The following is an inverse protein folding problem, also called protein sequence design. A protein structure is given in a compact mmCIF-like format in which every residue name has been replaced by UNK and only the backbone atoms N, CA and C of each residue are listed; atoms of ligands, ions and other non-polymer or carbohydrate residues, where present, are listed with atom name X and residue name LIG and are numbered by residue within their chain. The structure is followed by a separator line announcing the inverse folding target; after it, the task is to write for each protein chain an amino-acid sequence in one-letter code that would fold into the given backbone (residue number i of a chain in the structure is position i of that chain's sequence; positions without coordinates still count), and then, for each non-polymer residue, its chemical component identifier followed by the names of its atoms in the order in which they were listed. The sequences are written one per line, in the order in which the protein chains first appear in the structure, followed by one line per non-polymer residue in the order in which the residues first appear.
data_IF_410876336371
#
_entry.id   IF_410876336371
#
_cell.length_a   1.000
_cell.length_b   1.000
_cell.length_c   1.000
_cell.angle_alpha   90.00
_cell.angle_beta   90.00
_cell.angle_gamma   90.00
#
_symmetry.space_group_name_H-M   'P 1'
#
loop_
_entity.id
_entity.type
_entity.pdbx_description
1 polymer ?
#
# COMPACT_ATOMS: atom_id res chain seq x y z
N UNK A 1 2.64 -103.90 40.95
CA UNK A 1 1.69 -103.64 41.80
C UNK A 1 1.60 -102.62 41.43
N UNK A 2 0.47 -102.04 41.97
CA UNK A 2 -1.09 -100.91 42.38
C UNK A 2 -1.08 -99.71 40.95
N UNK A 3 -1.49 -99.36 40.45
CA UNK A 3 -2.85 -98.15 40.91
C UNK A 3 -3.13 -97.17 41.67
N UNK A 4 -3.19 -95.91 41.12
CA UNK A 4 -4.17 -95.27 41.09
C UNK A 4 -4.23 -93.66 40.13
N UNK A 5 -5.12 -93.50 39.69
CA UNK A 5 -6.13 -92.66 39.54
C UNK A 5 -6.17 -91.59 40.29
N UNK A 6 -5.74 -90.34 39.28
CA UNK A 6 -7.16 -89.03 39.36
C UNK A 6 -6.87 -88.17 38.19
N UNK A 7 -8.17 -87.94 37.52
CA UNK A 7 -9.12 -87.18 37.60
C UNK A 7 -8.90 -86.16 37.19
N UNK A 8 -9.43 -85.47 36.03
CA UNK A 8 -9.42 -84.53 35.68
C UNK A 8 -10.14 -83.52 36.19
N UNK A 9 -9.60 -81.82 36.47
CA UNK A 9 -10.60 -80.59 36.05
C UNK A 9 -9.83 -79.79 35.40
N UNK A 10 -10.47 -80.04 33.70
CA UNK A 10 -10.53 -78.71 32.78
C UNK A 10 -11.28 -78.08 33.28
N UNK A 11 -11.05 -76.91 33.90
CA UNK A 11 -11.56 -75.56 33.90
C UNK A 11 -11.32 -74.61 32.45
N UNK A 12 -12.32 -74.58 32.28
CA UNK A 12 -12.59 -73.93 30.89
C UNK A 12 -12.33 -72.52 31.08
N UNK A 13 -10.60 -72.00 31.12
CA UNK A 13 -10.41 -70.05 30.68
C UNK A 13 -11.34 -69.64 29.69
N UNK A 14 -12.43 -69.09 28.95
CA UNK A 14 -13.28 -68.20 28.63
C UNK A 14 -12.44 -66.92 28.32
N UNK A 15 -11.31 -66.74 27.24
CA UNK A 15 -10.76 -65.39 27.23
C UNK A 15 -11.67 -64.57 26.33
N UNK A 16 -12.42 -63.85 26.78
CA UNK A 16 -13.29 -62.81 26.14
C UNK A 16 -12.10 -61.57 25.83
N UNK A 17 -11.67 -61.82 24.16
CA UNK A 17 -11.22 -61.05 23.62
C UNK A 17 -11.84 -59.32 23.67
N UNK A 18 -11.98 -58.15 24.53
CA UNK A 18 -12.49 -57.24 24.00
C UNK A 18 -11.95 -56.67 22.53
N UNK A 19 -12.02 -56.91 21.80
CA UNK A 19 -11.68 -56.16 20.75
C UNK A 19 -12.19 -54.96 20.50
N UNK A 20 -10.93 -53.83 21.23
CA UNK A 20 -11.01 -52.22 20.90
C UNK A 20 -10.81 -51.63 19.59
N UNK A 21 -12.09 -51.82 18.98
CA UNK A 21 -11.82 -51.16 17.92
C UNK A 21 -11.73 -50.20 18.10
N UNK A 22 -10.53 -49.46 17.72
CA UNK A 22 -9.66 -47.78 17.62
C UNK A 22 -10.57 -47.33 16.45
N UNK A 23 -11.74 -46.70 16.66
CA UNK A 23 -12.22 -45.71 15.81
C UNK A 23 -10.78 -44.63 14.88
N UNK A 24 -10.25 -45.17 13.91
CA UNK A 24 -9.25 -44.07 13.52
C UNK A 24 -9.96 -43.20 12.47
N UNK A 25 -10.49 -41.83 13.24
CA UNK A 25 -11.31 -41.00 12.58
C UNK A 25 -10.26 -40.31 11.37
N UNK A 26 -11.02 -40.50 10.45
CA UNK A 26 -10.72 -40.03 9.20
C UNK A 26 -9.58 -38.54 9.64
N UNK A 27 -8.45 -38.33 9.80
CA UNK A 27 -7.64 -37.02 10.10
C UNK A 27 -8.07 -36.44 8.40
N UNK A 28 -8.93 -35.78 8.31
CA UNK A 28 -9.02 -34.42 7.12
C UNK A 28 -7.98 -33.81 7.47
N UNK A 29 -6.99 -33.86 6.26
CA UNK A 29 -6.09 -33.06 6.23
C UNK A 29 -6.49 -31.70 6.00
N UNK A 30 -6.62 -30.68 6.89
CA UNK A 30 -6.52 -29.60 6.67
C UNK A 30 -5.96 -28.47 5.80
N UNK A 31 -6.80 -27.94 4.76
CA UNK A 31 -6.29 -27.51 3.47
C UNK A 31 -5.43 -26.60 4.10
N UNK A 32 -4.61 -26.39 3.00
CA UNK A 32 -3.20 -25.48 3.01
C UNK A 32 -3.69 -23.82 3.09
N UNK A 33 -3.51 -22.88 4.24
CA UNK A 33 -3.78 -21.80 3.74
C UNK A 33 -2.73 -21.03 2.41
N UNK A 34 -3.14 -21.08 1.82
CA UNK A 34 -1.92 -20.13 0.91
C UNK A 34 -1.77 -18.76 0.63
N UNK A 35 -1.28 -18.07 1.45
CA UNK A 35 -1.30 -16.38 1.05
C UNK A 35 0.02 -16.37 0.63
N UNK A 36 -0.68 -15.35 -0.31
CA UNK A 36 0.17 -13.92 -1.40
C UNK A 36 1.01 -13.11 -0.86
N UNK A 37 2.24 -12.77 -0.26
CA UNK A 37 3.12 -12.03 0.35
C UNK A 37 4.03 -10.83 -1.10
N UNK A 38 4.46 -10.29 -0.37
CA UNK A 38 5.80 -9.60 -0.70
C UNK A 38 7.08 -9.99 -0.21
N UNK A 39 8.32 -11.01 -0.76
CA UNK A 39 9.20 -11.25 -0.11
C UNK A 39 10.04 -10.52 0.18
N UNK A 40 9.68 -9.17 -0.05
CA UNK A 40 11.05 -8.11 0.68
C UNK A 40 10.06 -6.72 1.08
N UNK A 41 9.32 -6.89 1.93
CA UNK A 41 8.59 -5.36 2.44
C UNK A 41 8.57 -5.08 4.00
N UNK A 42 9.51 -5.46 4.30
CA UNK A 42 9.40 -5.04 5.61
C UNK A 42 9.01 -3.85 6.39
N UNK A 43 8.12 -3.65 7.28
CA UNK A 43 8.01 -4.33 8.26
C UNK A 43 6.63 -5.43 8.12
N UNK A 44 6.34 -5.15 6.52
CA UNK A 44 5.03 -6.15 6.66
C UNK A 44 5.43 -7.57 6.28
N UNK A 45 6.30 -8.15 5.46
CA UNK A 45 6.47 -9.22 4.84
C UNK A 45 7.98 -9.51 4.14
N UNK A 46 9.03 -10.51 4.61
CA UNK A 46 9.89 -10.62 4.25
C UNK A 46 10.23 -12.32 4.16
N UNK A 47 10.66 -12.55 3.16
CA UNK A 47 10.87 -14.34 2.76
C UNK A 47 11.73 -14.89 3.40
N UNK A 48 12.83 -14.22 3.72
CA UNK A 48 14.57 -14.46 4.07
C UNK A 48 14.88 -13.65 5.26
N UNK A 49 15.48 -14.17 6.42
CA UNK A 49 16.10 -13.27 7.45
C UNK A 49 15.18 -13.79 8.85
N UNK A 50 16.00 -13.15 9.79
CA UNK A 50 14.86 -13.14 10.95
C UNK A 50 14.04 -13.04 11.14
N UNK A 51 13.45 -10.99 10.55
CA UNK A 51 12.52 -11.08 10.72
C UNK A 51 11.84 -11.11 9.61
N UNK A 52 10.62 -11.49 9.73
CA UNK A 52 9.66 -12.09 8.84
C UNK A 52 8.81 -11.13 8.49
N UNK A 53 8.31 -10.59 9.42
CA UNK A 53 7.17 -9.38 9.31
C UNK A 53 5.56 -9.12 10.16
N UNK A 54 5.28 -8.40 9.90
CA UNK A 54 4.03 -8.53 10.67
C UNK A 54 2.96 -8.94 10.14
N UNK A 55 2.51 -8.88 8.85
CA UNK A 55 2.13 -10.32 7.89
C UNK A 55 2.12 -11.62 7.91
N UNK A 56 3.57 -11.68 8.08
CA UNK A 56 3.51 -13.26 7.82
C UNK A 56 3.15 -13.68 9.46
N UNK A 57 3.59 -13.21 10.03
CA UNK A 57 3.94 -13.57 11.51
C UNK A 57 1.94 -13.80 12.03
N UNK A 58 1.42 -12.76 11.41
CA UNK A 58 -0.20 -12.81 11.60
C UNK A 58 -0.71 -14.04 10.80
N UNK A 59 -0.50 -14.15 9.51
CA UNK A 59 -0.57 -15.11 8.86
C UNK A 59 -0.58 -16.58 9.20
N UNK A 60 0.41 -16.92 10.04
CA UNK A 60 1.27 -18.00 10.93
C UNK A 60 -0.17 -18.47 12.07
N UNK A 61 -0.49 -17.24 12.78
CA UNK A 61 -1.39 -17.08 13.85
C UNK A 61 -2.65 -17.45 13.30
N UNK A 62 -3.44 -17.06 12.31
CA UNK A 62 -4.49 -17.17 11.14
C UNK A 62 -4.24 -18.69 11.43
N UNK A 63 -3.28 -18.98 10.41
CA UNK A 63 -2.98 -20.51 10.10
C UNK A 63 -3.75 -21.62 11.35
N UNK A 64 -3.34 -21.16 12.47
CA UNK A 64 -2.92 -22.07 13.34
C UNK A 64 -4.23 -22.49 14.22
N UNK A 65 -5.04 -20.88 13.90
CA UNK A 65 -6.64 -20.91 14.09
C UNK A 65 -7.35 -21.29 13.45
N UNK A 66 -7.17 -21.84 12.32
CA UNK A 66 -8.01 -22.69 11.29
C UNK A 66 -7.71 -24.08 11.15
N UNK A 67 -6.70 -24.14 12.05
CA UNK A 67 -6.10 -25.94 12.39
C UNK A 67 -5.15 -25.94 10.61
N UNK A 68 -4.85 -24.85 9.81
CA UNK A 68 -4.40 -25.23 8.53
C UNK A 68 -2.90 -24.47 8.52
N UNK A 69 -2.01 -25.21 8.27
CA UNK A 69 -0.28 -25.17 7.20
C UNK A 69 -0.43 -23.67 6.43
N UNK A 70 0.33 -22.93 6.73
CA UNK A 70 0.69 -22.03 5.72
C UNK A 70 1.69 -22.57 4.86
N UNK A 71 1.16 -21.93 3.93
CA UNK A 71 1.86 -21.73 2.38
C UNK A 71 2.11 -20.27 1.97
N UNK A 72 3.68 -19.79 1.67
CA UNK A 72 3.68 -18.35 0.75
C UNK A 72 3.92 -18.32 -0.78
N UNK A 73 2.90 -17.59 -1.74
CA UNK A 73 3.29 -17.61 -3.14
C UNK A 73 3.55 -16.36 -3.07
N UNK A 74 5.00 -15.94 -3.04
CA UNK A 74 5.61 -14.86 -3.21
C UNK A 74 5.57 -14.03 -4.28
N UNK A 75 5.55 -12.76 -4.58
CA UNK A 75 5.79 -11.98 -5.79
C UNK A 75 5.95 -9.89 -5.77
N UNK A 76 5.87 -10.05 -6.11
CA UNK A 76 6.86 -8.47 -6.05
C UNK A 76 5.47 -7.32 -6.35
N UNK A 77 5.58 -6.58 -5.08
CA UNK A 77 4.16 -5.83 -5.08
C UNK A 77 3.88 -4.35 -5.29
N UNK A 78 4.89 -4.18 -6.49
CA UNK A 78 4.99 -2.73 -6.83
C UNK A 78 3.54 -2.14 -7.59
N UNK A 79 2.78 -2.94 -8.06
CA UNK A 79 1.29 -2.59 -8.05
C UNK A 79 0.37 -3.24 -7.87
N UNK A 80 -0.52 -3.22 -6.83
CA UNK A 80 -0.97 -4.35 -6.01
C UNK A 80 -2.58 -4.48 -6.11
N UNK A 81 -2.78 -3.48 -7.35
CA UNK A 81 -4.36 -3.86 -7.79
C UNK A 81 -3.66 -5.13 -9.21
N UNK A 82 -2.62 -4.75 -9.82
CA UNK A 82 -2.57 -5.33 -11.03
C UNK A 82 -2.31 -7.09 -10.58
N UNK A 83 -1.43 -6.85 -9.47
CA UNK A 83 -0.77 -8.28 -8.65
C UNK A 83 -1.60 -9.20 -8.32
N UNK A 84 -2.91 -8.64 -7.50
CA UNK A 84 -3.72 -9.14 -7.09
C UNK A 84 -5.02 -9.61 -7.84
N UNK A 85 -4.83 -9.09 -9.19
CA UNK A 85 -5.81 -9.40 -10.18
C UNK A 85 -5.06 -11.06 -10.60
N UNK A 86 -4.02 -11.07 -10.69
CA UNK A 86 -3.15 -11.94 -11.15
C UNK A 86 -2.45 -12.96 -10.33
N UNK A 87 -2.62 -12.96 -9.26
CA UNK A 87 -1.84 -13.59 -8.17
C UNK A 87 -2.99 -14.37 -7.49
N UNK A 88 -4.23 -14.06 -7.16
CA UNK A 88 -5.16 -14.91 -6.40
C UNK A 88 -5.39 -16.11 -6.67
N UNK A 89 -5.15 -16.22 -7.93
CA UNK A 89 -5.94 -17.38 -8.70
C UNK A 89 -4.43 -18.63 -8.06
N UNK A 90 -3.45 -18.40 -7.41
CA UNK A 90 -2.56 -18.79 -6.39
C UNK A 90 -2.74 -18.83 -5.35
N UNK A 91 -4.01 -18.02 -4.76
CA UNK A 91 -3.77 -17.44 -2.91
C UNK A 91 -5.03 -17.67 -2.92
N UNK A 92 -5.02 -18.16 -1.21
CA UNK A 92 -6.56 -17.97 -0.96
C UNK A 92 -6.99 -16.77 0.19
N UNK A 93 -5.87 -15.86 0.42
CA UNK A 93 -5.56 -14.89 0.85
C UNK A 93 -4.47 -13.93 1.32
N UNK A 94 -4.61 -12.35 1.26
CA UNK A 94 -3.83 -11.63 1.01
C UNK A 94 -3.99 -10.51 2.01
N UNK A 95 -2.91 -9.83 3.08
CA UNK A 95 -2.88 -9.31 4.36
C UNK A 95 -2.64 -8.07 4.48
N UNK A 96 -3.19 -7.28 2.89
CA UNK A 96 -3.03 -5.93 2.93
C UNK A 96 -3.77 -4.99 1.99
N UNK A 97 -4.92 -5.44 2.44
CA UNK A 97 -6.15 -4.53 1.21
C UNK A 97 -7.00 -3.54 2.47
N UNK A 98 -6.78 -2.39 1.58
CA UNK A 98 -7.62 -1.56 1.93
C UNK A 98 -8.76 -1.88 2.59
N UNK A 99 -9.21 -1.63 3.80
CA UNK A 99 -10.61 -2.30 4.27
C UNK A 99 -12.20 -1.17 3.77
N UNK A 100 -11.38 0.14 3.27
CA UNK A 100 -12.68 1.01 2.80
C UNK A 100 -13.47 0.40 2.12
N UNK A 101 -14.81 0.28 2.27
CA UNK A 101 -16.27 -0.34 1.35
C UNK A 101 -16.30 0.24 -0.10
N UNK A 102 -15.09 1.36 -0.23
CA UNK A 102 -15.17 2.07 -2.18
C UNK A 102 -13.93 1.31 -2.84
N UNK A 103 -12.76 0.76 -2.01
CA UNK A 103 -12.00 0.14 -2.60
C UNK A 103 -12.26 -1.54 -2.88
N UNK A 104 -12.80 -1.60 -4.26
CA UNK A 104 -13.03 -3.19 -4.56
C UNK A 104 -12.33 -3.65 -5.37
N UNK A 105 -11.81 -4.91 -5.59
CA UNK A 105 -11.11 -5.81 -6.32
C UNK A 105 -11.85 -6.95 -6.62
N UNK A 106 -12.28 -7.25 -8.09
CA UNK A 106 -13.08 -8.14 -8.64
C UNK A 106 -12.64 -9.54 -8.02
N UNK A 107 -13.40 -10.30 -7.57
CA UNK A 107 -12.95 -11.61 -7.39
C UNK A 107 -12.53 -12.23 -6.17
N UNK A 108 -12.38 -10.76 -5.64
CA UNK A 108 -12.03 -10.59 -4.00
C UNK A 108 -13.23 -10.02 -3.32
N UNK A 109 -13.23 -10.57 -1.89
CA UNK A 109 -13.91 -10.40 -0.62
C UNK A 109 -13.04 -9.61 0.24
N UNK A 110 -13.60 -8.99 1.05
CA UNK A 110 -12.58 -8.63 2.58
C UNK A 110 -13.30 -9.38 3.80
N UNK A 111 -12.40 -9.47 4.85
CA UNK A 111 -12.54 -9.78 6.21
C UNK A 111 -12.91 -8.41 6.61
N UNK A 112 -13.37 -8.57 8.01
CA UNK A 112 -13.54 -7.31 9.22
C UNK A 112 -12.05 -6.63 8.81
N UNK A 113 -11.56 -5.53 9.33
CA UNK A 113 -10.50 -4.53 9.22
C UNK A 113 -10.13 -5.59 10.81
N UNK A 114 -8.53 -5.38 10.74
CA UNK A 114 -7.66 -5.98 11.95
C UNK A 114 -6.55 -4.58 11.85
N UNK A 115 -6.83 -3.61 11.85
CA UNK A 115 -5.52 -2.64 11.82
C UNK A 115 -6.17 -1.49 11.15
N UNK A 116 -5.62 -0.46 12.15
CA UNK A 116 -5.51 0.90 11.33
C UNK A 116 -3.74 1.41 10.98
N UNK A 117 -3.94 1.78 9.94
CA UNK A 117 -2.25 2.35 9.55
C UNK A 117 -2.44 3.35 9.00
N UNK A 118 -1.49 4.54 9.39
CA UNK A 118 -1.10 6.03 9.09
C UNK A 118 0.06 6.27 8.60
N UNK A 119 0.02 7.19 8.10
CA UNK A 119 1.34 8.44 7.99
C UNK A 119 1.74 8.52 9.67
N UNK A 120 2.86 9.11 9.73
CA UNK A 120 3.17 9.29 11.03
C UNK A 120 4.01 10.66 11.06
N UNK A 121 4.46 11.42 12.11
CA UNK A 121 5.34 12.80 12.24
C UNK A 121 6.44 12.06 12.68
N UNK A 122 7.87 12.61 12.25
CA UNK A 122 9.14 11.86 12.59
C UNK A 122 9.66 12.95 13.30
N UNK A 123 9.96 13.16 14.45
CA UNK A 123 10.35 14.38 15.22
C UNK A 123 11.18 14.19 16.05
N UNK A 124 12.01 15.15 16.67
CA UNK A 124 13.10 14.63 17.75
C UNK A 124 12.25 14.75 19.30
N UNK A 125 12.35 14.11 19.85
CA UNK A 125 11.88 13.23 21.55
C UNK A 125 11.47 14.45 22.30
N UNK A 126 10.64 14.81 22.82
CA UNK A 126 10.46 15.57 23.87
C UNK A 126 9.47 17.17 23.30
N UNK A 127 9.19 17.03 21.83
CA UNK A 127 8.75 18.33 21.45
C UNK A 127 7.07 17.61 21.38
N UNK A 128 6.08 18.46 21.78
CA UNK A 128 4.55 18.58 21.71
C UNK A 128 4.44 19.02 20.17
N UNK A 129 3.62 18.65 19.40
CA UNK A 129 2.61 18.57 18.48
C UNK A 129 0.86 18.92 19.02
N UNK A 130 0.42 19.79 18.26
CA UNK A 130 -0.76 19.86 18.43
C UNK A 130 -1.74 19.93 16.73
N UNK A 131 -1.04 20.04 15.69
CA UNK A 131 -1.69 19.85 14.58
C UNK A 131 -0.68 20.45 13.25
N UNK A 132 -1.35 20.47 12.38
CA UNK A 132 -0.56 21.28 11.13
C UNK A 132 0.46 22.03 10.79
N UNK A 133 -0.61 23.23 11.96
CA UNK A 133 0.04 25.04 12.10
C UNK A 133 1.35 24.43 12.93
N UNK A 134 1.82 23.66 13.96
CA UNK A 134 3.11 23.22 14.19
C UNK A 134 4.60 22.58 13.38
N UNK A 135 4.05 22.58 12.09
CA UNK A 135 5.41 22.43 11.03
C UNK A 135 5.05 23.57 9.96
N UNK A 136 4.58 24.87 9.95
CA UNK A 136 4.39 25.84 9.42
C UNK A 136 5.81 26.78 9.75
N UNK A 137 6.66 26.97 8.60
CA UNK A 137 8.13 27.25 8.71
C UNK A 137 9.41 26.36 9.04
N UNK A 138 8.39 24.98 9.10
CA UNK A 138 9.47 23.92 9.80
C UNK A 138 10.49 23.46 8.40
N UNK A 139 11.62 22.82 8.47
CA UNK A 139 12.08 22.16 7.39
C UNK A 139 11.70 21.24 7.43
N UNK A 140 10.89 20.53 6.95
CA UNK A 140 9.87 18.70 6.69
C UNK A 140 10.16 18.07 5.90
N UNK A 141 11.06 16.96 6.03
CA UNK A 141 11.20 16.21 5.14
C UNK A 141 10.00 15.03 4.58
N UNK A 142 9.71 14.80 3.58
CA UNK A 142 8.44 13.71 2.92
C UNK A 142 9.05 12.82 1.99
N UNK A 143 8.38 11.72 1.78
CA UNK A 143 8.44 11.32 0.60
C UNK A 143 8.16 11.38 -0.94
N UNK A 144 8.61 11.17 -1.67
CA UNK A 144 7.99 11.48 -3.05
C UNK A 144 6.74 10.78 -3.47
N UNK A 145 5.78 11.76 -3.93
CA UNK A 145 4.62 11.26 -4.38
C UNK A 145 3.49 10.80 -3.43
N UNK A 146 3.76 11.04 -1.98
CA UNK A 146 3.51 10.60 -0.93
C UNK A 146 1.65 11.31 -0.40
N UNK A 147 1.22 11.03 -0.01
CA UNK A 147 -0.35 12.06 0.54
C UNK A 147 0.48 13.32 1.49
N UNK A 148 1.71 13.18 2.39
CA UNK A 148 1.93 14.07 3.45
C UNK A 148 2.88 15.42 2.07
N UNK A 149 3.22 14.74 1.08
CA UNK A 149 3.75 15.68 -0.07
C UNK A 149 2.54 16.55 -0.58
N UNK A 150 1.36 15.95 -0.74
CA UNK A 150 0.32 16.63 -1.24
C UNK A 150 -0.18 18.00 -0.37
N UNK A 151 -0.31 17.16 1.18
CA UNK A 151 -0.70 18.05 1.95
C UNK A 151 -0.23 18.81 2.05
N UNK A 152 1.07 19.26 2.55
CA UNK A 152 2.19 19.68 2.44
C UNK A 152 1.49 21.27 1.41
N UNK A 153 2.21 20.54 0.28
CA UNK A 153 2.01 21.52 -1.26
C UNK A 153 0.60 22.06 -1.15
N UNK A 154 -0.66 21.80 -0.90
CA UNK A 154 -1.29 22.57 -0.56
C UNK A 154 -2.50 23.28 0.78
N UNK A 155 -1.29 23.30 1.50
CA UNK A 155 -1.20 24.32 2.93
C UNK A 155 -1.24 25.47 2.83
N UNK A 156 -0.50 26.01 1.72
CA UNK A 156 -0.36 26.97 1.62
C UNK A 156 1.18 27.84 1.79
N UNK A 157 0.80 28.76 1.95
CA UNK A 157 2.53 29.69 2.21
C UNK A 157 3.36 29.20 3.57
N UNK A 158 4.27 29.01 3.94
CA UNK A 158 5.17 28.54 4.83
C UNK A 158 4.72 26.79 4.97
N UNK A 159 4.25 26.45 4.44
CA UNK A 159 4.23 24.60 4.71
C UNK A 159 5.48 23.97 3.30
N UNK A 160 6.53 24.93 3.33
CA UNK A 160 7.66 24.14 2.25
C UNK A 160 7.23 22.48 3.04
N UNK A 161 8.10 21.40 2.03
CA UNK A 161 8.87 20.40 1.90
C UNK A 161 9.94 19.88 1.29
N UNK A 162 11.05 19.38 1.79
CA UNK A 162 12.29 18.67 1.13
C UNK A 162 11.78 17.10 0.68
N UNK A 163 12.06 17.24 -0.36
CA UNK A 163 11.50 15.35 -0.98
C UNK A 163 12.79 14.80 -1.03
N UNK A 164 13.10 13.31 -0.42
CA UNK A 164 13.50 12.35 -0.59
C UNK A 164 12.50 10.86 -1.17
N UNK A 165 13.55 10.20 -1.62
CA UNK A 165 13.26 8.92 -2.42
C UNK A 165 12.91 7.57 -1.58
N UNK A 166 13.87 7.75 -0.78
CA UNK A 166 14.01 6.43 0.46
C UNK A 166 13.41 7.27 2.08
N UNK A 167 13.02 5.72 2.80
CA UNK A 167 13.26 6.29 3.90
C UNK A 167 14.80 6.58 4.86
N UNK A 168 15.39 5.88 4.13
CA UNK A 168 16.97 6.03 4.78
C UNK A 168 17.67 7.38 4.43
N UNK A 169 17.12 7.79 3.05
CA UNK A 169 17.31 9.31 3.26
C UNK A 169 16.82 10.22 3.86
N UNK A 170 15.43 9.87 4.40
CA UNK A 170 15.01 11.12 5.06
C UNK A 170 15.35 10.89 6.99
N UNK A 171 15.63 9.72 7.40
CA UNK A 171 16.71 9.63 8.51
C UNK A 171 18.10 10.22 8.65
N UNK A 172 18.60 10.17 7.08
CA UNK A 172 20.28 10.63 7.18
C UNK A 172 19.74 12.08 7.25
N UNK A 173 18.65 12.89 6.80
CA UNK A 173 18.61 14.37 6.32
C UNK A 173 18.28 14.66 7.94
N UNK A 174 17.34 14.17 8.86
CA UNK A 174 17.23 14.18 9.91
C UNK A 174 18.05 14.23 11.35
N UNK A 175 19.24 13.32 10.99
CA UNK A 175 20.34 13.15 11.41
C UNK A 175 21.30 14.61 11.61
N UNK A 176 21.60 14.95 10.32
CA UNK A 176 22.17 15.55 9.47
C UNK A 176 21.67 16.92 10.28
N UNK A 177 21.17 17.23 10.74
CA UNK A 177 19.70 18.72 10.86
C UNK A 177 19.56 19.27 9.58
N UNK A 178 19.40 18.56 8.44
CA UNK A 178 18.72 19.62 6.91
C UNK A 178 17.43 19.30 6.96
N UNK A 179 16.98 18.78 7.71
CA UNK A 179 15.60 18.61 8.11
C UNK A 179 15.13 18.55 9.41
N UNK A 180 13.75 19.04 10.03
CA UNK A 180 13.49 19.51 11.54
C UNK A 180 12.68 18.13 11.76
N UNK A 181 11.68 17.70 10.97
CA UNK A 181 10.20 16.87 11.08
C UNK A 181 10.73 15.89 9.86
N UNK A 182 9.77 14.89 9.85
CA UNK A 182 9.62 14.44 8.48
C UNK A 182 8.07 13.76 8.56
N UNK A 183 7.52 13.76 7.16
CA UNK A 183 5.68 12.86 7.65
C UNK A 183 6.66 11.74 6.67
N UNK A 184 6.05 10.78 7.16
CA UNK A 184 6.67 9.22 6.49
C UNK A 184 5.24 8.44 6.92
N UNK A 185 5.86 7.14 6.03
CA UNK A 185 4.38 5.93 6.19
C UNK A 185 4.88 5.53 7.94
N UNK A 186 3.88 5.10 8.49
CA UNK A 186 4.00 5.01 10.03
C UNK A 186 4.55 3.71 10.70
N UNK A 187 4.31 2.63 10.23
CA UNK A 187 5.22 1.43 10.47
C UNK A 187 6.51 1.61 9.53
N UNK A 188 6.60 1.86 8.71
CA UNK A 188 8.21 1.55 8.17
C UNK A 188 8.88 2.97 8.82
N UNK A 189 8.58 4.06 9.28
CA UNK A 189 9.35 4.83 9.89
C UNK A 189 9.62 4.53 11.28
N UNK A 190 8.31 3.91 12.30
CA UNK A 190 8.25 3.17 13.59
C UNK A 190 9.58 2.12 13.15
N UNK A 191 9.12 1.10 12.42
CA UNK A 191 10.62 0.10 12.09
C UNK A 191 12.08 0.71 12.19
N UNK A 192 11.83 1.34 11.35
CA UNK A 192 13.36 1.80 11.24
C UNK A 192 14.13 2.35 12.50
N UNK A 193 13.40 3.01 12.68
CA UNK A 193 13.91 4.45 13.59
C UNK A 193 14.03 2.70 15.26
N UNK A 194 13.04 1.82 15.48
CA UNK A 194 13.41 1.05 16.17
C UNK A 194 14.82 0.27 15.83
N UNK A 195 14.99 -0.01 14.47
CA UNK A 195 16.11 -0.80 14.02
C UNK A 195 17.28 -0.62 13.64
N UNK A 196 16.99 0.92 13.07
CA UNK A 196 18.10 1.64 12.82
C UNK A 196 18.81 2.59 13.51
N UNK A 197 17.74 3.23 14.05
CA UNK A 197 17.82 4.43 14.66
C UNK A 197 17.89 4.42 16.26
N UNK A 198 17.79 3.29 17.25
CA UNK A 198 17.85 2.85 18.41
C UNK A 198 16.47 3.57 19.22
N UNK A 199 15.61 3.60 18.22
CA UNK A 199 14.16 4.44 18.64
C UNK A 199 14.65 5.78 18.91
N UNK A 200 15.58 6.91 18.37
CA UNK A 200 16.06 8.12 18.84
C UNK A 200 14.88 8.95 18.84
N UNK A 201 13.80 9.01 17.99
CA UNK A 201 13.14 9.50 17.29
C UNK A 201 11.64 9.61 18.12
N UNK A 202 10.64 10.09 18.06
CA UNK A 202 9.42 9.95 18.47
C UNK A 202 8.67 9.63 16.77
N UNK A 203 8.00 8.95 16.69
CA UNK A 203 6.75 8.62 15.65
C UNK A 203 5.43 9.13 16.10
N UNK A 204 4.90 9.68 15.74
CA UNK A 204 3.85 10.47 15.87
C UNK A 204 2.29 9.85 14.69
N UNK A 205 1.57 8.81 15.18
CA UNK A 205 0.62 8.63 14.42
C UNK A 205 -0.20 9.90 13.80
N UNK A 206 -0.71 10.40 12.48
CA UNK A 206 -1.10 11.34 12.10
C UNK A 206 -2.39 11.11 11.43
N UNK A 207 -3.60 11.91 11.59
CA UNK A 207 -4.34 11.57 10.55
C UNK A 207 -5.17 12.79 10.06
N UNK A 208 -5.96 12.58 9.11
CA UNK A 208 -6.71 12.93 7.48
C UNK A 208 -6.49 12.37 6.71
N UNK A 209 -7.57 13.41 5.46
CA UNK A 209 -7.47 13.02 4.17
C UNK A 209 -6.72 12.14 4.04
N UNK A 210 -6.61 11.16 3.51
CA UNK A 210 -5.46 10.23 3.01
C UNK A 210 -4.11 10.24 3.27
N UNK A 211 -4.34 9.97 4.93
CA UNK A 211 -3.43 9.93 5.72
C UNK A 211 -3.83 8.54 6.24
N UNK A 212 -4.28 7.69 6.09
CA UNK A 212 -4.40 6.33 6.56
C UNK A 212 -5.66 5.93 6.43
N UNK A 213 -5.56 4.87 6.51
CA UNK A 213 -6.76 4.20 6.33
C UNK A 213 -6.74 2.47 7.81
N UNK A 214 -8.20 1.68 7.45
CA UNK A 214 -8.08 0.65 8.06
C UNK A 214 -7.38 -0.39 6.93
N UNK A 215 -7.14 -1.74 7.60
CA UNK A 215 -6.89 -2.71 6.76
C UNK A 215 -7.20 -4.19 6.62
N UNK A 216 -7.54 -4.98 6.03
CA UNK A 216 -8.28 -5.78 5.93
C UNK A 216 -7.70 -7.22 5.53
N UNK A 217 -7.51 -8.27 5.49
CA UNK A 217 -7.47 -9.76 4.50
C UNK A 217 -8.42 -9.72 3.50
N UNK A 218 -7.87 -10.04 2.07
CA UNK A 218 -8.43 -10.40 1.17
C UNK A 218 -8.63 -11.73 1.19
N UNK A 219 -9.85 -12.09 0.64
CA UNK A 219 -10.19 -13.67 0.86
C UNK A 219 -10.73 -13.83 -0.66
N UNK A 220 -10.80 -14.77 -1.43
CA UNK A 220 -11.46 -15.36 -2.92
C UNK A 220 -12.77 -15.17 -2.41
N UNK A 221 -13.40 -14.77 -3.13
CA UNK A 221 -14.74 -15.04 -3.13
C UNK A 221 -15.48 -16.15 -3.54
N UNK A 222 -15.04 -17.15 -3.73
CA UNK A 222 -14.89 -18.27 -4.12
C UNK A 222 -14.62 -19.49 -2.69
N UNK A 223 -14.42 -18.50 -1.96
CA UNK A 223 -14.07 -19.67 -0.15
C UNK A 223 -14.84 -18.26 0.33
N UNK A 224 -15.89 -18.24 0.37
CA UNK A 224 -16.79 -17.39 1.46
C UNK A 224 -16.79 -17.66 2.96
N UNK A 225 -16.59 -19.05 3.00
CA UNK A 225 -16.29 -19.54 4.24
C UNK A 225 -15.61 -19.07 5.02
N UNK A 226 -14.19 -19.20 4.10
CA UNK A 226 -12.60 -18.58 4.75
C UNK A 226 -12.90 -17.66 5.70
N UNK A 227 -13.64 -16.80 4.82
CA UNK A 227 -13.64 -15.22 5.15
C UNK A 227 -14.14 -15.31 6.52
N UNK A 228 -15.07 -15.93 6.80
CA UNK A 228 -15.92 -15.88 8.04
C UNK A 228 -14.97 -16.49 9.21
N UNK A 229 -14.12 -17.62 8.79
CA UNK A 229 -13.39 -18.24 9.31
C UNK A 229 -12.33 -17.63 10.02
N UNK A 230 -11.98 -16.30 9.69
CA UNK A 230 -10.54 -15.46 9.25
C UNK A 230 -11.33 -14.40 10.54
N UNK A 231 -12.27 -13.90 10.35
CA UNK A 231 -12.92 -12.72 10.97
C UNK A 231 -13.06 -13.61 12.54
N UNK A 232 -13.23 -14.56 12.82
CA UNK A 232 -12.74 -15.35 14.20
C UNK A 232 -12.25 -15.33 14.50
N UNK A 233 -11.15 -15.45 13.77
CA UNK A 233 -9.05 -15.50 14.41
C UNK A 233 -8.80 -14.35 14.28
N UNK A 234 -9.79 -13.33 13.38
CA UNK A 234 -9.06 -12.10 14.11
C UNK A 234 -9.49 -11.57 15.00
N UNK A 235 -10.24 -11.50 15.35
CA UNK A 235 -11.29 -11.41 16.73
C UNK A 235 -10.61 -12.10 17.86
N UNK A 236 -10.60 -13.35 18.04
CA UNK A 236 -9.36 -14.11 18.70
C UNK A 236 -7.70 -13.60 18.77
N UNK A 237 -7.23 -13.05 18.19
CA UNK A 237 -5.96 -12.46 17.68
C UNK A 237 -5.74 -11.28 18.16
N UNK A 238 -6.60 -10.63 18.39
CA UNK A 238 -6.38 -9.22 18.71
C UNK A 238 -5.40 -8.51 19.27
N UNK A 239 -5.06 -9.36 20.74
CA UNK A 239 -4.06 -9.02 21.64
C UNK A 239 -2.51 -9.72 21.01
N UNK A 240 -2.67 -10.47 19.96
CA UNK A 240 -1.49 -10.74 19.41
C UNK A 240 -1.11 -9.95 18.44
N UNK A 241 -1.80 -9.38 17.29
CA UNK A 241 -1.84 -8.47 17.05
C UNK A 241 -1.26 -7.04 17.04
N UNK A 242 -1.61 -6.42 18.14
CA UNK A 242 -1.22 -5.86 19.09
C UNK A 242 0.31 -5.61 19.64
N UNK A 243 0.41 -6.93 20.39
CA UNK A 243 2.00 -7.45 20.27
C UNK A 243 2.89 -7.60 19.02
N UNK A 244 2.66 -7.64 17.98
CA UNK A 244 3.03 -7.92 16.48
C UNK A 244 3.28 -6.35 16.08
N UNK A 245 2.05 -5.30 16.35
CA UNK A 245 2.04 -3.70 16.06
C UNK A 245 3.68 -3.24 16.95
N UNK A 246 3.79 -3.83 17.87
CA UNK A 246 4.68 -3.25 19.62
C UNK A 246 5.98 -3.71 18.93
N UNK A 247 5.98 -4.83 18.56
CA UNK A 247 7.00 -5.82 17.80
C UNK A 247 7.88 -5.39 16.89
N UNK A 248 7.18 -4.49 15.63
CA UNK A 248 7.48 -4.03 13.77
C UNK A 248 7.50 -2.69 14.70
N UNK A 249 7.41 -2.24 15.99
CA UNK A 249 7.88 -0.42 16.17
C UNK A 249 6.55 0.20 15.54
N UNK A 250 5.38 -0.54 15.10
CA UNK A 250 4.20 0.96 14.90
C UNK A 250 3.98 1.79 15.94
N UNK A 251 3.70 2.65 15.23
CA UNK A 251 3.42 3.55 16.25
C UNK A 251 1.80 3.91 16.23
N UNK A 252 1.33 3.67 18.27
CA UNK A 252 0.37 3.19 18.77
C UNK A 252 -0.25 4.38 19.64
N UNK A 253 0.30 5.67 19.77
CA UNK A 253 -0.41 6.34 19.80
C UNK A 253 -1.71 7.33 19.26
N UNK A 254 -2.71 7.77 20.57
CA UNK A 254 -3.92 8.66 19.75
C UNK A 254 -3.04 9.74 18.07
N UNK A 255 -3.71 10.02 17.35
CA UNK A 255 -3.16 9.93 15.61
C UNK A 255 -3.73 11.77 16.11
N UNK A 256 -2.33 12.67 15.53
CA UNK A 256 -2.01 13.61 15.40
C UNK A 256 -3.15 14.40 14.17
N UNK A 257 -4.32 15.33 14.18
CA UNK A 257 -5.07 15.48 13.08
C UNK A 257 -4.26 16.35 12.44
N UNK A 258 -4.20 16.24 11.02
CA UNK A 258 -3.68 17.26 10.04
C UNK A 258 -4.34 17.58 9.30
N UNK A 259 -5.38 18.86 9.57
CA UNK A 259 -6.48 19.08 8.68
C UNK A 259 -5.88 20.36 7.83
N UNK A 260 -6.11 20.75 6.51
CA UNK A 260 -5.51 21.99 5.75
C UNK A 260 -6.36 22.60 6.39
N UNK A 261 -5.73 24.28 6.73
CA UNK A 261 -6.65 25.12 7.21
C UNK A 261 -7.82 25.82 6.18
N UNK A 262 -7.45 25.19 5.18
CA UNK A 262 -8.32 25.43 4.03
C UNK A 262 -9.51 24.65 3.59
N UNK A 263 -10.66 25.41 4.94
CA UNK A 263 -11.68 24.62 4.59
C UNK A 263 -13.13 25.15 4.19
N UNK A 264 -12.40 25.60 3.04
CA UNK A 264 -13.39 26.27 1.55
C UNK A 264 -12.89 25.49 0.54
N UNK A 265 -12.77 24.06 0.57
CA UNK A 265 -13.53 23.24 -0.63
C UNK A 265 -15.13 23.17 -0.23
N UNK A 266 -15.98 23.63 -0.72
CA UNK A 266 -16.92 23.53 -1.44
C UNK A 266 -17.79 22.15 -1.03
N UNK A 267 -18.09 21.62 0.07
CA UNK A 267 -19.63 20.62 -0.10
C UNK A 267 -20.15 20.79 -1.76
N UNK A 268 -19.68 20.96 -2.46
CA UNK A 268 -20.90 21.02 -3.76
C UNK A 268 -21.09 19.56 -4.06
N UNK A 269 -22.42 18.86 -3.82
CA UNK A 269 -22.54 17.83 -4.55
C UNK A 269 -22.33 17.36 -5.26
N UNK A 270 -21.50 16.41 -5.56
CA UNK A 270 -21.04 15.59 -6.59
C UNK A 270 -22.42 15.06 -7.60
N UNK A 271 -23.68 15.71 -8.46
CA UNK A 271 -24.25 15.03 -8.83
C UNK A 271 -23.70 14.83 -10.17
N UNK A 272 -24.49 13.46 -9.90
CA UNK A 272 -24.04 12.61 -11.59
C UNK A 272 -23.98 13.19 -12.42
N UNK A 273 -23.07 13.71 -13.13
CA UNK A 273 -22.91 14.42 -14.49
C UNK A 273 -22.44 13.25 -15.24
N UNK A 274 -23.94 12.88 -15.93
CA UNK A 274 -23.54 11.76 -16.75
C UNK A 274 -22.43 12.52 -18.23
N UNK A 275 -21.00 11.82 -18.57
CA UNK A 275 -20.49 12.39 -19.34
C UNK A 275 -20.79 13.05 -20.58
N UNK A 276 -20.81 14.41 -20.38
CA UNK A 276 -21.15 15.21 -21.68
C UNK A 276 -19.35 16.21 -21.36
N UNK A 277 -18.49 15.88 -22.60
CA UNK A 277 -17.51 16.87 -22.87
C UNK A 277 -17.42 17.98 -23.10
N UNK A 278 -17.33 18.77 -22.28
CA UNK A 278 -17.39 20.62 -22.64
C UNK A 278 -16.46 20.87 -23.21
N UNK A 279 -16.58 20.89 -24.20
CA UNK A 279 -15.21 21.59 -25.00
C UNK A 279 -15.06 22.82 -24.52
N UNK A 280 -14.24 23.20 -23.71
CA UNK A 280 -13.34 24.94 -23.32
C UNK A 280 -12.87 24.63 -24.36
N UNK A 281 -12.96 25.68 -25.70
CA UNK A 281 -12.09 26.60 -26.62
C UNK A 281 -11.52 27.44 -25.80
N UNK A 282 -9.94 26.96 -25.79
CA UNK A 282 -9.45 27.79 -25.62
C UNK A 282 -9.03 29.31 -26.10
N UNK A 283 -8.92 30.59 -25.33
CA UNK A 283 -8.54 32.04 -25.59
C UNK A 283 -7.26 32.19 -26.56
N UNK A 284 -7.02 32.78 -27.60
CA UNK A 284 -6.04 33.56 -27.89
C UNK A 284 -4.75 33.61 -27.44
N UNK A 285 -5.07 34.09 -26.67
CA UNK A 285 -3.39 34.23 -25.00
C UNK A 285 -3.28 33.01 -24.79
N UNK A 286 -4.13 31.95 -24.37
CA UNK A 286 -3.64 30.72 -23.76
C UNK A 286 -2.75 29.52 -25.08
N UNK A 287 -2.56 30.39 -26.30
CA UNK A 287 -2.60 29.15 -27.62
C UNK A 287 -1.07 29.64 -27.58
N UNK A 288 -0.39 30.81 -27.60
CA UNK A 288 0.53 31.83 -27.53
C UNK A 288 1.90 30.99 -26.50
N UNK A 289 1.68 31.04 -25.59
CA UNK A 289 2.70 29.91 -24.51
C UNK A 289 2.95 28.87 -25.11
N UNK A 290 2.03 28.17 -25.76
CA UNK A 290 1.91 27.06 -25.66
C UNK A 290 2.98 26.79 -26.94
N UNK A 291 3.23 27.42 -27.63
CA UNK A 291 4.30 27.37 -28.84
C UNK A 291 5.49 28.19 -28.78
N UNK A 292 5.24 29.13 -27.62
CA UNK A 292 7.01 29.52 -27.57
C UNK A 292 7.67 28.95 -27.47
N UNK A 293 8.54 28.39 -28.25
CA UNK A 293 9.78 28.07 -28.25
C UNK A 293 10.21 26.86 -27.49
N UNK A 294 9.75 25.37 -27.69
CA UNK A 294 10.36 24.44 -27.46
C UNK A 294 11.73 24.37 -28.52
N UNK A 295 12.53 25.28 -29.05
CA UNK A 295 13.65 24.78 -29.84
C UNK A 295 14.70 25.08 -28.98
N UNK A 296 15.27 24.99 -27.63
CA UNK A 296 16.14 24.87 -27.06
C UNK A 296 16.62 23.62 -27.20
N UNK A 297 18.10 22.76 -26.79
CA UNK A 297 18.80 21.87 -26.68
C UNK A 297 17.86 20.35 -25.97
N UNK A 298 17.58 19.70 -26.62
CA UNK A 298 16.89 18.80 -25.83
C UNK A 298 17.70 17.62 -25.84
N UNK A 299 17.87 16.99 -24.85
CA UNK A 299 18.60 15.29 -24.88
C UNK A 299 17.23 14.73 -24.64
N UNK A 300 16.73 13.76 -25.57
CA UNK A 300 15.73 12.40 -25.15
C UNK A 300 16.18 11.61 -24.35
N UNK A 301 17.45 11.55 -24.82
CA UNK A 301 17.69 10.58 -23.35
C UNK A 301 17.62 10.55 -22.00
N UNK A 302 18.47 11.86 -21.95
CA UNK A 302 18.08 12.30 -20.29
C UNK A 302 16.04 12.88 -19.65
N UNK A 303 15.18 13.15 -20.98
CA UNK A 303 14.38 13.33 -20.94
C UNK A 303 13.35 12.03 -20.59
N UNK A 304 13.69 11.25 -21.28
CA UNK A 304 13.04 9.52 -21.55
C UNK A 304 13.67 9.02 -20.32
N UNK A 305 14.64 9.49 -19.56
CA UNK A 305 15.44 8.87 -18.51
C UNK A 305 14.48 9.32 -16.91
N UNK A 306 14.40 10.91 -17.49
CA UNK A 306 13.63 11.52 -15.96
C UNK A 306 12.43 11.01 -16.29
N UNK A 307 11.76 11.09 -17.63
CA UNK A 307 10.14 10.14 -17.79
C UNK A 307 9.75 9.07 -16.97
N UNK A 308 10.81 7.93 -17.26
CA UNK A 308 10.76 6.73 -16.81
C UNK A 308 11.41 6.68 -15.07
N UNK A 309 12.40 7.13 -14.89
CA UNK A 309 11.95 7.61 -13.34
C UNK A 309 10.84 7.94 -12.59
N UNK A 310 9.87 8.89 -13.58
CA UNK A 310 9.08 9.89 -12.57
C UNK A 310 7.93 9.15 -12.63
N UNK A 311 7.44 9.30 -13.87
CA UNK A 311 6.18 9.01 -14.46
C UNK A 311 5.72 7.17 -14.92
N UNK A 312 6.74 6.40 -15.11
CA UNK A 312 6.59 5.18 -15.61
C UNK A 312 6.10 4.16 -14.49
N UNK A 313 6.07 4.12 -12.97
CA UNK A 313 5.41 3.63 -12.58
C UNK A 313 3.80 3.67 -12.24
N UNK A 314 3.67 4.82 -13.13
CA UNK A 314 1.81 4.69 -13.78
C UNK A 314 1.47 4.55 -15.18
N UNK A 315 2.64 5.29 -16.04
CA UNK A 315 2.27 5.31 -17.70
C UNK A 315 2.95 4.42 -18.13
N UNK A 316 4.36 3.49 -17.25
CA UNK A 316 5.15 2.11 -17.95
C UNK A 316 6.08 3.10 -18.76
N UNK A 317 7.02 2.45 -19.10
CA UNK A 317 7.96 3.23 -20.05
C UNK A 317 7.89 3.44 -21.09
N UNK A 318 8.02 4.96 -21.57
CA UNK A 318 7.85 5.77 -22.29
C UNK A 318 6.14 6.02 -22.94
N UNK A 319 5.35 5.30 -21.35
CA UNK A 319 3.95 6.17 -22.05
C UNK A 319 2.99 4.95 -22.65
N UNK A 320 3.77 3.74 -22.58
CA UNK A 320 3.09 2.67 -22.83
C UNK A 320 2.44 1.69 -22.14
N UNK A 321 1.97 2.39 -21.24
CA UNK A 321 1.44 1.19 -20.33
C UNK A 321 0.09 0.45 -21.12
N UNK A 322 0.47 -0.58 -20.63
CA UNK A 322 -1.85 -1.59 -20.88
C UNK A 322 -2.56 -0.90 -20.50
N UNK A 323 -2.35 -0.55 -19.51
CA UNK A 323 -3.77 -0.04 -18.87
C UNK A 323 -4.16 1.32 -19.69
N UNK A 324 -4.99 0.98 -20.70
CA UNK A 324 -6.00 1.77 -21.91
C UNK A 324 -5.72 3.35 -21.32
N UNK A 325 -6.07 3.82 -20.05
CA UNK A 325 -6.64 4.97 -19.46
C UNK A 325 -5.28 5.91 -19.43
N UNK A 326 -3.91 5.20 -19.06
CA UNK A 326 -2.50 5.50 -18.46
C UNK A 326 -1.66 5.05 -19.44
N UNK A 327 -2.33 4.90 -20.68
CA UNK A 327 -1.41 4.67 -22.30
C UNK A 327 -1.59 6.50 -22.79
N UNK A 328 -0.26 6.57 -22.70
CA UNK A 328 0.09 8.13 -23.29
C UNK A 328 -0.10 8.09 -24.24
N UNK A 329 0.66 7.22 -25.46
CA UNK A 329 0.57 7.26 -26.64
C UNK A 329 -0.35 7.33 -27.43
N UNK A 330 -1.49 7.40 -26.65
CA UNK A 330 -3.29 7.32 -27.40
C UNK A 330 -3.78 8.76 -26.58
N UNK A 331 -3.10 9.71 -26.57
CA UNK A 331 -3.10 10.93 -25.92
C UNK A 331 -3.88 12.00 -27.50
N UNK A 332 -3.00 11.71 -28.42
CA UNK A 332 -4.01 13.00 -29.49
C UNK A 332 -4.95 12.33 -30.00
N UNK A 333 -5.45 10.47 -29.98
CA UNK A 333 -6.27 10.18 -30.41
C UNK A 333 -7.36 10.30 -29.15
N UNK A 334 -7.51 10.74 -28.23
CA UNK A 334 -8.56 10.62 -27.24
C UNK A 334 -8.73 12.21 -26.93
N UNK A 335 -7.36 13.18 -27.37
CA UNK A 335 -7.88 14.69 -27.12
C UNK A 335 -8.01 15.52 -28.04
N UNK A 336 -7.51 14.98 -29.42
CA UNK A 336 -7.43 15.50 -30.86
C UNK A 336 -6.10 16.34 -30.62
N UNK A 337 -5.96 17.85 -31.65
CA UNK A 337 -4.97 18.58 -31.15
C UNK A 337 -5.19 19.34 -30.00
N UNK A 338 -5.61 19.81 -28.60
CA UNK A 338 -6.13 19.74 -27.47
C UNK A 338 -4.88 18.99 -26.63
N UNK A 339 -4.30 17.91 -26.86
CA UNK A 339 -3.57 16.67 -26.19
C UNK A 339 -2.46 17.39 -25.42
N UNK A 340 -1.42 18.37 -25.89
CA UNK A 340 -0.47 19.06 -25.41
C UNK A 340 -0.92 19.84 -24.44
N UNK A 341 -1.76 20.44 -24.29
CA UNK A 341 -2.17 21.58 -24.06
C UNK A 341 -3.41 20.74 -22.10
N UNK A 342 -3.98 19.40 -22.77
CA UNK A 342 -4.18 18.40 -21.71
C UNK A 342 -3.39 17.93 -21.04
N UNK A 343 -2.49 17.47 -21.65
CA UNK A 343 -1.19 16.75 -20.73
C UNK A 343 -0.29 18.10 -19.66
N UNK A 344 -0.24 19.08 -20.50
CA UNK A 344 0.51 20.17 -19.28
C UNK A 344 -0.46 20.39 -18.46
N UNK A 345 -1.62 20.45 -18.31
CA UNK A 345 -2.76 20.87 -17.24
C UNK A 345 -2.61 19.54 -16.32
N UNK A 346 -2.69 18.70 -16.69
CA UNK A 346 -2.68 17.36 -16.20
C UNK A 346 -1.59 17.02 -15.24
N UNK A 347 -0.27 17.53 -15.69
CA UNK A 347 0.75 17.22 -15.04
C UNK A 347 0.98 18.26 -14.09
N UNK A 348 0.87 19.57 -14.49
CA UNK A 348 0.52 20.50 -13.48
C UNK A 348 -0.33 20.59 -12.18
N UNK A 349 -1.60 20.20 -12.74
CA UNK A 349 -3.10 20.32 -11.60
C UNK A 349 -3.09 18.91 -10.60
N UNK A 350 -2.48 17.69 -11.47
CA UNK A 350 -2.80 16.24 -10.95
C UNK A 350 -4.09 16.08 -11.59
N UNK A 351 -4.42 14.98 -11.11
CA UNK A 351 -5.95 14.18 -11.32
C UNK A 351 -5.53 13.46 -9.84
N UNK A 352 -5.61 13.99 -9.02
CA UNK A 352 -5.39 13.37 -7.56
C UNK A 352 -6.47 12.38 -7.20
N UNK A 353 -7.99 12.55 -8.11
CA UNK A 353 -9.03 11.18 -7.92
C UNK A 353 -8.81 10.19 -8.56
N UNK A 354 -7.14 10.15 -9.49
CA UNK A 354 -7.12 9.31 -10.52
C UNK A 354 -6.42 8.75 -9.98
N UNK A 355 -5.01 9.46 -8.88
CA UNK A 355 -3.87 8.62 -8.09
C UNK A 355 -2.52 9.34 -8.77
N UNK A 356 -2.95 10.69 -9.53
CA UNK A 356 -2.12 11.47 -10.40
C UNK A 356 -1.44 12.61 -9.09
N UNK A 357 -0.40 12.83 -8.90
CA UNK A 357 -0.02 13.94 -8.13
C UNK A 357 0.49 15.01 -8.94
N UNK A 358 0.21 16.64 -8.22
CA UNK A 358 0.28 17.53 -8.80
C UNK A 358 1.80 17.89 -8.78
N UNK A 359 2.29 18.16 -10.43
CA UNK A 359 4.12 18.26 -10.56
C UNK A 359 4.18 19.91 -10.57
N UNK A 360 3.07 20.48 -10.77
CA UNK A 360 3.41 21.98 -10.97
C UNK A 360 4.10 22.82 -9.45
N UNK A 361 5.23 23.14 -9.93
CA UNK A 361 5.73 23.67 -8.75
C UNK A 361 6.79 22.89 -8.28
N UNK A 362 6.54 21.64 -8.84
CA UNK A 362 7.66 20.60 -8.44
C UNK A 362 8.67 20.16 -9.30
N UNK A 363 8.08 19.99 -10.72
CA UNK A 363 8.66 19.94 -11.45
C UNK A 363 9.12 21.30 -12.52
N UNK A 364 10.41 21.85 -12.38
CA UNK A 364 10.27 23.02 -13.62
C UNK A 364 9.51 22.84 -14.92
N UNK A 365 9.42 24.50 -14.74
CA UNK A 365 8.81 24.52 -16.36
C UNK A 365 9.07 23.64 -17.70
N UNK A 366 10.61 23.68 -17.88
CA UNK A 366 11.25 23.54 -19.02
C UNK A 366 11.02 21.38 -19.14
N UNK A 367 11.57 21.53 -17.94
CA UNK A 367 11.20 19.78 -17.53
C UNK A 367 10.13 19.23 -17.88
N UNK A 368 8.89 19.91 -17.64
CA UNK A 368 7.35 19.69 -17.97
C UNK A 368 6.86 19.81 -19.57
N UNK A 369 7.66 21.10 -20.13
CA UNK A 369 7.43 21.16 -22.04
C UNK A 369 8.43 19.93 -21.90
N UNK A 370 9.56 19.75 -22.13
CA UNK A 370 10.61 18.26 -22.59
C UNK A 370 9.83 17.28 -22.88
N UNK A 371 9.22 16.84 -21.26
CA UNK A 371 8.28 15.77 -21.32
C UNK A 371 7.56 15.46 -22.06
N UNK A 372 6.66 16.88 -22.48
CA UNK A 372 5.31 16.82 -23.70
C UNK A 372 5.92 16.83 -24.70
N UNK A 373 7.23 17.54 -25.09
CA UNK A 373 7.83 16.98 -26.38
C UNK A 373 8.43 15.41 -26.47
N UNK A 374 8.95 14.98 -25.86
CA UNK A 374 9.29 13.52 -25.73
C UNK A 374 7.83 12.58 -25.82
N UNK A 375 6.37 13.24 -25.29
CA UNK A 375 5.40 12.27 -25.77
C UNK A 375 4.94 12.47 -27.01
N UNK A 376 5.01 13.71 -27.48
CA UNK A 376 5.05 13.73 -28.93
C UNK A 376 5.43 13.01 -29.68
N UNK A 377 6.33 12.47 -29.35
CA UNK A 377 7.90 11.24 -29.96
C UNK A 377 6.70 10.23 -30.72
N UNK A 378 6.15 9.28 -29.08
CA UNK A 378 5.85 8.50 -28.67
C UNK A 378 3.83 8.84 -29.26
N UNK A 379 3.21 9.30 -29.29
CA UNK A 379 2.07 9.95 -29.65
C UNK A 379 1.79 9.02 -31.09
N UNK A 380 0.82 7.90 -31.03
CA UNK A 380 0.33 7.36 -31.94
C UNK A 380 -0.57 8.43 -32.94
N UNK A 381 -0.37 8.50 -34.08
CA UNK A 381 -1.33 9.29 -34.74
C UNK A 381 -1.84 9.07 -35.30
N UNK A 382 -2.89 7.81 -35.61
CA UNK A 382 -3.71 7.18 -35.96
C UNK A 382 -4.48 6.22 -34.79
#
# INVERSE_FOLDING_TARGET
MSKSFNSALRTRLSMAALAVSALAAPMVAADTLRVCSDPDNLPFSKSEGPEKGLYIELAEKVGQRLGSPVEYVWWLSFNQRRALRNTMDGCDAYFALPADAEYRVRGLVKSNAFMSLSYALVAPKGQSFSGLADLKGKRVGVLFGSPPQILLASSGDGYGSTTYRTHEQVFAALEKGEIELALMWGPSAGFENKTQHQSRWQVLPISGESLGGQVAIAVSKEKPQLKDQINKALEELKPEIDQLAKKYGFPSQAPLLLNSANKHISKTPVLAQKSGFVKVAATPQQREWLVADASGPYDTAEVRSNFNNKCSHCHANNGASPVQERDLRKLKIRYGDDWKKVTYDTITKGRIEYGMPVWGGILPENEIQDIIRFLDEQVVRK
#
